data_IF_845430298377
#
_entry.id   IF_845430298377
#
_cell.length_a   1.000
_cell.length_b   1.000
_cell.length_c   1.000
_cell.angle_alpha   90.00
_cell.angle_beta   90.00
_cell.angle_gamma   90.00
#
_symmetry.space_group_name_H-M   'P 1'
#
loop_
_entity.id
_entity.type
_entity.pdbx_description
1 polymer ?
#
# COMPACT_ATOMS: atom_id res chain seq x y z
N UNK A 1 -10.40 7.88 18.89
CA UNK A 1 -10.85 7.93 19.94
C UNK A 1 -12.65 7.56 19.77
N UNK A 2 -13.01 6.78 21.01
CA UNK A 2 -14.29 6.83 20.70
C UNK A 2 -15.41 7.38 21.13
N UNK A 3 -15.86 8.01 20.29
CA UNK A 3 -17.00 9.30 20.35
C UNK A 3 -17.70 8.89 21.35
N UNK A 4 -17.68 8.87 22.62
CA UNK A 4 -19.44 9.02 23.72
C UNK A 4 -20.56 9.84 22.80
N UNK A 5 -20.90 9.52 22.38
CA UNK A 5 -22.40 10.63 22.27
C UNK A 5 -22.86 10.71 22.95
N UNK A 6 -23.42 12.46 23.68
CA UNK A 6 -24.25 12.71 24.62
C UNK A 6 -25.84 12.72 24.41
N UNK A 7 -26.38 11.47 25.29
CA UNK A 7 -27.95 10.89 24.81
C UNK A 7 -28.70 11.97 25.68
N UNK A 8 -28.29 13.05 25.98
CA UNK A 8 -29.48 14.69 25.99
C UNK A 8 -29.35 15.14 24.67
N UNK A 9 -27.90 15.71 24.23
CA UNK A 9 -28.10 16.04 22.88
C UNK A 9 -28.77 15.32 21.92
N UNK A 10 -28.98 14.11 21.66
CA UNK A 10 -29.45 12.79 20.77
C UNK A 10 -31.18 12.98 20.91
N UNK A 11 -31.08 13.11 22.21
CA UNK A 11 -32.96 13.26 22.65
C UNK A 11 -33.92 14.34 22.15
N UNK A 12 -32.86 15.91 22.14
CA UNK A 12 -33.21 16.64 21.33
C UNK A 12 -33.19 16.60 19.85
N UNK A 13 -32.26 16.02 19.43
CA UNK A 13 -32.77 16.02 17.73
C UNK A 13 -33.84 14.74 17.87
N UNK A 14 -34.39 14.08 18.55
CA UNK A 14 -35.05 13.01 18.19
C UNK A 14 -36.77 14.01 18.86
N UNK A 15 -36.28 14.78 20.22
CA UNK A 15 -37.44 15.29 20.17
C UNK A 15 -38.11 16.52 18.55
N UNK A 16 -37.47 17.06 18.23
CA UNK A 16 -37.21 18.07 17.32
C UNK A 16 -38.19 17.42 16.06
N UNK A 17 -37.50 15.85 15.52
CA UNK A 17 -38.46 15.33 14.83
C UNK A 17 -39.70 14.86 15.35
N UNK A 18 -40.29 14.20 16.58
CA UNK A 18 -41.35 13.72 17.03
C UNK A 18 -42.40 15.03 17.32
N UNK A 19 -41.76 16.56 17.24
CA UNK A 19 -42.35 17.47 17.39
C UNK A 19 -43.02 18.18 16.10
N UNK A 20 -43.01 17.77 14.87
CA UNK A 20 -43.60 17.81 14.00
C UNK A 20 -45.08 17.77 13.52
N UNK A 21 -46.12 18.51 13.80
CA UNK A 21 -47.76 18.21 13.32
C UNK A 21 -47.81 16.95 12.28
N UNK A 22 -46.77 16.14 12.16
CA UNK A 22 -47.00 15.34 10.82
C UNK A 22 -46.02 14.64 10.54
N UNK A 23 -46.47 13.21 10.51
CA UNK A 23 -46.15 11.99 10.43
C UNK A 23 -45.11 11.64 9.34
N UNK A 24 -44.92 12.53 8.36
CA UNK A 24 -44.58 12.06 7.21
C UNK A 24 -42.71 12.27 7.47
N UNK A 25 -41.78 10.84 7.38
CA UNK A 25 -40.22 11.08 7.38
C UNK A 25 -39.68 11.78 7.16
N UNK A 26 -39.93 12.42 5.95
CA UNK A 26 -39.15 13.79 5.24
C UNK A 26 -39.08 14.85 6.82
N UNK A 27 -40.75 15.11 6.42
CA UNK A 27 -40.79 16.62 7.54
C UNK A 27 -40.06 16.31 9.01
N UNK A 28 -39.98 15.25 9.10
CA UNK A 28 -39.39 14.50 10.75
C UNK A 28 -37.50 15.02 10.61
N UNK A 29 -37.37 14.06 9.45
CA UNK A 29 -35.69 14.43 9.14
C UNK A 29 -35.18 15.76 8.85
N UNK A 30 -35.97 16.51 8.56
CA UNK A 30 -36.00 18.29 7.70
C UNK A 30 -36.01 18.88 9.11
N UNK A 31 -36.75 18.74 10.23
CA UNK A 31 -36.63 18.74 11.88
C UNK A 31 -35.26 19.20 12.57
N UNK A 32 -35.22 17.32 11.73
CA UNK A 32 -33.81 17.18 12.73
C UNK A 32 -32.20 17.75 12.52
N UNK A 33 -32.40 17.62 11.11
CA UNK A 33 -31.36 18.67 10.59
C UNK A 33 -31.54 20.17 10.42
N UNK A 34 -32.58 20.71 10.42
CA UNK A 34 -33.12 22.30 10.58
C UNK A 34 -31.95 22.51 12.23
N UNK A 35 -32.73 21.62 13.38
CA UNK A 35 -31.83 21.35 14.57
C UNK A 35 -30.12 21.31 14.63
N UNK A 36 -29.98 20.67 13.70
CA UNK A 36 -28.33 20.15 13.43
C UNK A 36 -27.76 22.39 13.15
N UNK A 37 -28.49 22.00 11.40
CA UNK A 37 -28.06 23.71 11.72
C UNK A 37 -28.00 24.74 12.52
N UNK A 38 -29.10 24.83 13.31
CA UNK A 38 -29.03 25.60 14.70
C UNK A 38 -27.54 25.38 15.53
N UNK A 39 -27.57 24.16 16.14
CA UNK A 39 -26.71 23.80 17.12
C UNK A 39 -25.03 23.97 16.61
N UNK A 40 -25.08 23.60 14.91
CA UNK A 40 -23.48 24.43 14.49
C UNK A 40 -22.94 25.72 14.50
N UNK A 41 -24.25 26.28 13.91
CA UNK A 41 -24.34 27.93 14.34
C UNK A 41 -24.13 28.28 15.50
N UNK A 42 -24.41 28.04 16.16
CA UNK A 42 -24.03 28.30 17.94
C UNK A 42 -22.33 27.79 18.27
N UNK A 43 -21.67 27.14 17.75
CA UNK A 43 -20.89 26.26 17.69
C UNK A 43 -19.41 27.03 17.15
N UNK A 44 -18.65 27.57 17.91
CA UNK A 44 -17.43 28.16 17.85
C UNK A 44 -15.77 27.09 17.43
N UNK A 45 -16.31 25.96 17.69
CA UNK A 45 -14.83 25.18 17.55
C UNK A 45 -15.27 24.42 16.76
N UNK A 46 -14.36 23.72 15.77
CA UNK A 46 -14.30 22.61 15.18
C UNK A 46 -14.73 21.38 15.77
N UNK A 47 -13.98 20.49 17.15
CA UNK A 47 -14.53 19.84 17.82
C UNK A 47 -15.59 19.66 18.24
N UNK A 48 -16.27 20.51 19.01
CA UNK A 48 -17.53 20.47 19.05
C UNK A 48 -18.65 20.60 17.69
N UNK A 49 -18.47 20.60 16.72
CA UNK A 49 -18.74 20.81 15.51
C UNK A 49 -19.11 19.18 15.18
N UNK A 50 -17.94 18.27 15.15
CA UNK A 50 -17.82 16.78 15.58
C UNK A 50 -18.61 16.20 16.16
N UNK A 51 -18.43 17.31 17.52
CA UNK A 51 -19.77 16.34 18.32
C UNK A 51 -20.81 16.24 18.29
N UNK A 52 -21.32 17.77 17.78
CA UNK A 52 -23.12 17.66 16.83
C UNK A 52 -22.98 16.54 15.56
N UNK A 53 -21.76 16.09 15.06
CA UNK A 53 -22.24 15.65 13.66
C UNK A 53 -22.57 13.64 14.52
N UNK A 54 -21.53 13.66 15.65
CA UNK A 54 -21.70 12.03 15.95
C UNK A 54 -23.04 11.78 16.73
N UNK A 55 -23.25 12.87 17.46
CA UNK A 55 -24.92 13.41 17.66
C UNK A 55 -26.21 13.25 17.00
N UNK A 56 -26.26 13.87 16.08
CA UNK A 56 -26.96 13.74 14.65
C UNK A 56 -27.13 12.14 14.17
N UNK A 57 -25.88 11.48 13.78
CA UNK A 57 -25.32 10.25 13.15
C UNK A 57 -26.38 9.46 14.33
N UNK A 58 -26.04 9.48 15.11
CA UNK A 58 -26.97 8.39 16.72
C UNK A 58 -28.20 9.19 16.42
N UNK A 59 -28.80 10.23 16.62
CA UNK A 59 -30.57 10.54 16.55
C UNK A 59 -31.02 10.09 15.48
N UNK A 60 -30.41 10.03 13.98
CA UNK A 60 -30.98 9.65 12.73
C UNK A 60 -31.07 8.15 12.71
N UNK A 61 -29.95 7.26 13.15
CA UNK A 61 -30.08 5.72 13.77
C UNK A 61 -31.29 5.32 14.05
N UNK A 62 -31.23 5.82 15.45
CA UNK A 62 -32.74 5.81 16.38
C UNK A 62 -34.03 5.83 15.46
N UNK A 63 -34.20 7.04 14.87
CA UNK A 63 -35.30 7.33 13.98
C UNK A 63 -35.49 6.37 13.16
N UNK A 64 -34.43 6.10 12.53
CA UNK A 64 -34.79 5.34 11.13
C UNK A 64 -35.60 3.65 12.25
N UNK A 65 -34.58 3.40 12.95
CA UNK A 65 -35.35 1.84 13.88
C UNK A 65 -36.55 2.26 14.43
N UNK A 66 -37.23 3.48 14.85
CA UNK A 66 -38.85 4.18 14.93
C UNK A 66 -39.22 3.66 14.01
N UNK A 67 -39.07 3.88 12.95
CA UNK A 67 -39.29 4.11 11.54
C UNK A 67 -39.90 2.96 10.60
N UNK A 68 -39.18 1.99 10.81
CA UNK A 68 -38.62 0.93 10.20
C UNK A 68 -38.60 0.92 9.02
N UNK A 69 -37.92 2.47 8.36
CA UNK A 69 -37.85 3.10 7.39
C UNK A 69 -36.06 3.36 6.82
N UNK A 70 -35.53 2.59 7.43
CA UNK A 70 -34.17 3.54 6.88
C UNK A 70 -33.94 3.87 5.67
N UNK A 71 -34.34 3.09 4.58
CA UNK A 71 -33.95 4.01 3.33
C UNK A 71 -34.56 5.56 3.32
N UNK A 72 -35.63 5.01 3.66
CA UNK A 72 -36.85 6.80 3.27
C UNK A 72 -35.89 7.51 4.28
N UNK A 73 -35.28 7.73 5.64
CA UNK A 73 -34.43 8.58 6.29
C UNK A 73 -32.85 8.53 5.63
N UNK A 74 -32.17 7.38 4.67
CA UNK A 74 -30.96 8.03 4.14
C UNK A 74 -31.11 9.18 2.60
N UNK A 75 -32.70 8.57 2.27
CA UNK A 75 -33.06 9.76 0.55
C UNK A 75 -32.86 11.01 1.10
N UNK A 76 -33.66 11.22 2.32
CA UNK A 76 -34.25 12.35 2.94
C UNK A 76 -32.99 13.16 3.28
N UNK A 77 -32.36 12.88 4.12
CA UNK A 77 -30.61 12.86 4.46
C UNK A 77 -29.83 13.47 3.26
N UNK A 78 -29.78 12.95 2.34
CA UNK A 78 -29.21 13.06 1.10
C UNK A 78 -29.88 14.39 -0.15
N UNK A 79 -31.04 14.31 0.18
CA UNK A 79 -31.89 15.50 -0.65
C UNK A 79 -31.39 16.99 0.34
N UNK A 80 -31.70 16.79 1.98
CA UNK A 80 -31.26 18.14 2.32
C UNK A 80 -29.94 18.16 2.84
N UNK A 81 -28.79 17.24 2.81
CA UNK A 81 -27.83 17.38 2.84
C UNK A 81 -26.80 18.95 2.04
N UNK A 82 -27.32 18.98 0.39
CA UNK A 82 -27.04 19.88 -0.37
C UNK A 82 -27.12 21.32 0.63
N UNK A 83 -28.58 21.53 1.11
CA UNK A 83 -28.91 22.91 1.92
C UNK A 83 -28.17 22.81 3.06
N UNK A 84 -27.76 21.75 3.62
CA UNK A 84 -27.23 22.14 5.07
C UNK A 84 -25.79 22.83 4.62
N UNK A 85 -25.11 22.24 3.76
CA UNK A 85 -23.74 22.95 3.39
C UNK A 85 -23.74 24.30 3.34
N UNK A 86 -24.31 24.98 2.79
CA UNK A 86 -25.00 26.04 2.34
C UNK A 86 -25.34 26.48 3.28
N UNK A 87 -26.14 26.10 4.23
CA UNK A 87 -26.58 27.00 5.30
C UNK A 87 -25.91 27.12 6.65
N UNK A 88 -25.17 26.24 6.67
CA UNK A 88 -23.83 26.41 7.69
C UNK A 88 -22.53 26.80 7.63
N UNK A 89 -22.49 27.51 6.36
CA UNK A 89 -21.29 28.16 5.47
C UNK A 89 -19.82 27.51 5.69
N UNK A 90 -19.86 25.98 6.24
CA UNK A 90 -18.85 25.34 6.16
C UNK A 90 -18.36 24.92 4.48
N UNK A 91 -16.75 24.59 4.69
CA UNK A 91 -16.32 23.98 3.43
C UNK A 91 -15.84 22.78 2.81
N UNK A 92 -16.75 22.09 3.70
CA UNK A 92 -16.94 20.43 4.11
C UNK A 92 -17.29 20.56 2.98
N UNK A 93 -16.68 19.27 1.85
CA UNK A 93 -17.39 18.44 0.89
C UNK A 93 -18.66 18.21 1.51
N UNK A 94 -20.42 18.39 0.87
CA UNK A 94 -21.41 17.80 1.13
C UNK A 94 -21.43 16.05 1.31
N UNK A 95 -20.78 15.60 0.87
CA UNK A 95 -20.87 13.86 0.47
C UNK A 95 -20.10 13.25 1.10
N UNK A 96 -19.04 14.23 2.22
CA UNK A 96 -18.16 13.88 3.89
C UNK A 96 -19.32 13.71 4.85
N UNK A 97 -20.10 15.08 4.46
CA UNK A 97 -20.93 14.97 5.80
C UNK A 97 -21.64 14.29 5.82
N UNK A 98 -22.82 14.14 4.76
CA UNK A 98 -23.67 13.02 4.63
C UNK A 98 -23.18 11.51 5.16
N UNK A 99 -22.13 11.63 4.14
CA UNK A 99 -21.54 10.21 4.69
C UNK A 99 -21.14 9.97 6.31
N UNK A 100 -20.30 10.41 7.00
CA UNK A 100 -20.40 10.78 8.44
C UNK A 100 -21.69 10.22 9.59
N UNK A 101 -23.01 11.10 8.68
CA UNK A 101 -23.89 11.05 9.31
C UNK A 101 -24.86 9.87 9.10
N UNK A 102 -24.53 9.16 8.19
CA UNK A 102 -25.68 8.30 7.49
C UNK A 102 -25.15 7.13 7.86
N UNK A 103 -23.76 6.46 8.37
CA UNK A 103 -22.85 5.09 8.26
C UNK A 103 -23.90 4.01 9.24
N UNK A 104 -24.46 5.02 10.50
CA UNK A 104 -25.48 3.54 11.38
C UNK A 104 -26.52 3.14 10.78
N UNK A 105 -27.29 4.32 10.07
CA UNK A 105 -28.48 4.28 9.09
C UNK A 105 -28.74 3.64 8.20
N UNK A 106 -27.20 3.64 7.35
CA UNK A 106 -26.62 2.60 6.42
C UNK A 106 -26.57 1.00 6.51
N UNK A 107 -25.84 1.11 7.95
CA UNK A 107 -26.11 -0.40 8.57
C UNK A 107 -27.40 -1.30 8.50
N UNK A 108 -28.04 -0.20 9.61
CA UNK A 108 -29.60 -0.56 9.94
C UNK A 108 -29.99 -1.02 8.65
N UNK A 109 -30.01 -0.06 7.32
CA UNK A 109 -30.85 -0.76 6.02
C UNK A 109 -30.11 -1.62 5.74
N UNK A 110 -29.41 -2.18 5.80
CA UNK A 110 -28.66 -3.40 5.76
C UNK A 110 -29.12 -4.75 6.14
N UNK A 111 -29.37 -4.39 7.64
CA UNK A 111 -30.12 -5.73 8.60
C UNK A 111 -31.28 -5.49 7.99
N UNK A 112 -32.06 -4.42 7.96
CA UNK A 112 -33.19 -4.56 7.81
C UNK A 112 -33.59 -5.37 6.40
N UNK A 113 -32.58 -4.89 5.27
CA UNK A 113 -32.81 -5.94 3.96
C UNK A 113 -32.66 -7.47 4.07
N UNK A 114 -31.43 -7.76 4.79
CA UNK A 114 -31.27 -8.84 5.30
C UNK A 114 -32.21 -9.63 5.78
N UNK A 115 -32.95 -8.95 6.63
CA UNK A 115 -34.02 -9.62 7.45
C UNK A 115 -35.29 -9.57 6.74
N UNK A 116 -35.88 -8.75 5.64
CA UNK A 116 -36.57 -8.94 4.86
C UNK A 116 -36.34 -9.59 2.91
N UNK A 117 -35.14 -10.54 3.01
CA UNK A 117 -34.94 -11.44 2.11
C UNK A 117 -34.31 -10.30 1.03
N UNK A 118 -34.63 -9.35 0.87
CA UNK A 118 -33.97 -8.10 -0.41
C UNK A 118 -32.68 -7.83 -0.52
N UNK A 119 -31.64 -9.24 0.09
CA UNK A 119 -30.73 -9.06 0.26
C UNK A 119 -30.06 -8.86 -1.46
N UNK A 120 -28.84 -8.83 -1.82
CA UNK A 120 -28.45 -9.10 -3.36
C UNK A 120 -27.78 -10.53 -2.99
N UNK A 121 -28.35 -11.34 -4.03
CA UNK A 121 -27.69 -12.75 -3.69
C UNK A 121 -27.26 -13.05 -5.05
N UNK A 122 -26.53 -13.64 -4.79
CA UNK A 122 -25.43 -14.18 -6.36
C UNK A 122 -26.62 -15.48 -6.54
N UNK A 123 -27.05 -15.73 -8.17
CA UNK A 123 -27.90 -17.11 -8.00
C UNK A 123 -26.90 -18.01 -8.26
N UNK A 124 -26.68 -18.97 -7.12
CA UNK A 124 -26.39 -19.91 -6.77
C UNK A 124 -26.03 -19.85 -5.16
N UNK A 125 -24.71 -21.28 -4.35
CA UNK A 125 -24.92 -21.61 -3.04
C UNK A 125 -23.27 -21.04 -2.73
N UNK A 126 -23.00 -19.51 -3.01
CA UNK A 126 -22.11 -18.41 -2.53
C UNK A 126 -22.16 -17.19 -2.83
N UNK A 127 -20.85 -16.51 -1.93
CA UNK A 127 -21.22 -15.56 -1.46
C UNK A 127 -20.28 -14.48 -2.61
N UNK A 128 -20.70 -13.51 -3.20
CA UNK A 128 -20.27 -12.71 -4.13
C UNK A 128 -18.92 -11.99 -3.74
N UNK A 129 -18.13 -11.67 -4.55
CA UNK A 129 -16.47 -11.03 -4.04
C UNK A 129 -16.55 -10.00 -3.60
N UNK A 130 -17.48 -9.12 -3.90
CA UNK A 130 -17.85 -7.75 -3.31
C UNK A 130 -18.06 -7.44 -1.80
N UNK A 131 -19.07 -8.73 -1.88
CA UNK A 131 -19.47 -8.63 -0.46
C UNK A 131 -18.46 -9.60 0.75
N UNK A 132 -18.06 -10.19 0.05
CA UNK A 132 -16.74 -10.66 1.26
C UNK A 132 -15.81 -9.76 1.46
N UNK A 133 -15.21 -9.44 0.19
CA UNK A 133 -14.50 -7.91 0.90
C UNK A 133 -15.37 -7.34 1.77
N UNK A 134 -16.05 -6.41 1.74
CA UNK A 134 -16.94 -5.89 2.72
C UNK A 134 -17.08 -6.38 3.92
N UNK A 135 -17.40 -7.81 4.13
CA UNK A 135 -18.21 -8.00 4.89
C UNK A 135 -16.84 -8.79 5.78
N UNK A 136 -15.95 -9.43 5.26
CA UNK A 136 -14.75 -10.66 5.97
C UNK A 136 -13.67 -9.67 5.87
N UNK A 137 -13.25 -8.80 5.21
CA UNK A 137 -11.40 -8.07 5.73
C UNK A 137 -11.70 -7.29 6.94
N UNK A 138 -10.83 -7.64 7.44
CA UNK A 138 -10.80 -7.45 8.73
C UNK A 138 -9.61 -6.43 8.95
N UNK A 139 -8.32 -6.87 7.82
CA UNK A 139 -7.07 -5.51 8.17
C UNK A 139 -6.16 -6.07 6.74
N UNK A 140 -6.21 -4.35 6.17
CA UNK A 140 -5.04 -4.89 5.59
C UNK A 140 -3.55 -3.90 6.19
N UNK A 141 -2.39 -4.70 5.82
CA UNK A 141 -1.39 -4.53 6.02
C UNK A 141 -0.61 -4.03 5.53
N UNK A 142 -0.05 -2.87 4.96
CA UNK A 142 1.11 -2.44 4.04
C UNK A 142 2.38 -2.69 4.45
N UNK A 143 3.37 -3.63 4.25
CA UNK A 143 4.46 -3.81 4.77
C UNK A 143 5.20 -3.10 3.84
N UNK A 144 6.42 -2.43 4.43
CA UNK A 144 6.90 -1.15 4.18
C UNK A 144 8.26 -2.40 4.55
N UNK A 145 9.69 -1.92 3.60
CA UNK A 145 10.68 -2.50 4.42
C UNK A 145 11.56 -1.35 3.67
N UNK A 146 12.47 -1.13 4.49
CA UNK A 146 14.00 -0.13 4.83
C UNK A 146 14.14 -0.13 3.83
N UNK A 147 14.59 -0.84 2.41
CA UNK A 147 14.81 -0.75 1.32
C UNK A 147 14.88 0.34 0.56
N UNK A 148 15.77 0.98 0.16
CA UNK A 148 15.85 1.85 -0.62
C UNK A 148 14.95 1.58 -2.40
N UNK A 149 15.43 0.45 -2.58
CA UNK A 149 14.65 -0.03 -3.64
C UNK A 149 13.26 -1.08 -3.29
N UNK A 150 12.67 -0.37 -2.49
CA UNK A 150 11.10 -1.83 -2.14
C UNK A 150 10.08 -2.02 -2.98
N UNK A 151 9.71 -3.17 -3.09
CA UNK A 151 8.32 -3.11 -3.50
C UNK A 151 7.28 -3.12 -2.35
N UNK A 152 6.47 -2.82 -2.20
CA UNK A 152 5.53 -2.30 -1.10
C UNK A 152 4.32 -3.58 -1.49
N UNK A 153 4.81 -4.34 -0.45
CA UNK A 153 3.41 -5.43 -0.55
C UNK A 153 2.34 -5.37 0.35
N UNK A 154 1.28 -5.51 0.06
CA UNK A 154 -0.30 -5.30 0.71
C UNK A 154 -0.51 -6.72 1.39
N UNK A 155 -1.16 -6.96 2.53
CA UNK A 155 -1.38 -8.56 2.98
C UNK A 155 -3.00 -8.06 3.33
N UNK A 156 -3.79 -8.78 2.72
CA UNK A 156 -5.24 -8.53 3.15
C UNK A 156 -5.54 -10.07 3.78
N UNK A 157 -6.15 -9.56 5.04
CA UNK A 157 -6.17 -10.69 6.29
C UNK A 157 -8.11 -10.53 6.31
N UNK A 158 -8.16 -11.80 6.31
CA UNK A 158 -10.30 -11.95 6.98
C UNK A 158 -10.34 -12.81 8.24
N UNK A 159 -11.17 -12.36 8.64
CA UNK A 159 -11.80 -13.50 9.47
C UNK A 159 -12.24 -14.78 9.81
N UNK A 160 -12.67 -15.26 8.12
CA UNK A 160 -12.63 -16.88 8.07
C UNK A 160 -10.91 -17.28 8.13
N UNK A 161 -9.64 -16.54 8.73
CA UNK A 161 -8.64 -16.83 8.80
C UNK A 161 -7.99 -16.93 7.21
N UNK A 162 -8.47 -16.51 6.45
CA UNK A 162 -7.59 -16.31 4.90
C UNK A 162 -7.04 -15.46 5.01
N UNK A 163 -5.62 -15.51 4.48
CA UNK A 163 -4.25 -14.40 4.46
C UNK A 163 -3.59 -14.07 2.89
N UNK A 164 -3.60 -13.31 2.65
CA UNK A 164 -2.99 -12.77 0.88
C UNK A 164 -2.28 -11.86 0.89
N UNK A 165 -1.08 -12.34 0.48
CA UNK A 165 -0.20 -11.03 -0.08
C UNK A 165 0.27 -11.04 -1.09
N UNK A 166 0.13 -9.31 -1.87
CA UNK A 166 0.04 -9.51 -3.13
C UNK A 166 1.10 -8.36 -3.60
N UNK A 167 1.65 -7.74 -4.64
CA UNK A 167 2.31 -6.70 -4.46
C UNK A 167 1.39 -5.86 -5.46
N UNK A 168 1.34 -5.55 -6.53
CA UNK A 168 0.42 -4.31 -7.15
C UNK A 168 -0.47 -5.17 -7.77
N UNK A 169 -0.61 -6.56 -7.99
CA UNK A 169 -1.38 -7.04 -8.26
C UNK A 169 -2.96 -7.16 -7.71
N UNK A 170 -3.00 -6.57 -6.61
CA UNK A 170 -4.62 -6.25 -5.86
C UNK A 170 -5.38 -5.37 -6.55
N UNK A 171 -4.68 -4.38 -7.20
CA UNK A 171 -5.37 -3.22 -8.19
C UNK A 171 -5.74 -4.03 -9.57
N UNK A 172 -5.58 -4.91 -9.69
CA UNK A 172 -6.33 -5.54 -10.77
C UNK A 172 -7.65 -6.07 -10.32
N UNK A 173 -8.34 -6.81 -10.62
CA UNK A 173 -9.86 -7.30 -10.29
C UNK A 173 -9.23 -8.51 -10.38
N UNK A 174 -8.83 -9.48 -11.92
CA UNK A 174 -8.72 -10.90 -12.00
C UNK A 174 -7.70 -11.61 -11.30
N UNK A 175 -6.33 -10.66 -11.27
CA UNK A 175 -6.00 -11.59 -10.34
C UNK A 175 -5.85 -11.56 -8.82
N UNK A 176 -6.49 -10.32 -8.93
CA UNK A 176 -6.97 -10.49 -7.12
C UNK A 176 -7.88 -11.20 -6.54
N UNK A 177 -8.98 -11.41 -7.05
CA UNK A 177 -10.22 -12.75 -7.46
C UNK A 177 -9.51 -14.18 -7.08
N UNK A 178 -8.42 -14.29 -8.10
CA UNK A 178 -7.88 -15.62 -8.33
C UNK A 178 -6.84 -15.96 -7.09
N UNK A 179 -5.94 -14.84 -6.42
CA UNK A 179 -5.41 -14.83 -4.78
C UNK A 179 -6.25 -14.95 -4.04
N UNK A 180 -7.39 -14.47 -4.20
CA UNK A 180 -8.49 -14.74 -2.91
C UNK A 180 -9.17 -15.91 -2.67
N UNK A 181 -9.90 -16.17 -3.75
CA UNK A 181 -11.21 -17.05 -4.25
C UNK A 181 -10.69 -18.77 -4.09
N UNK A 182 -9.63 -18.83 -3.99
CA UNK A 182 -9.33 -20.79 -4.11
C UNK A 182 -8.66 -20.55 -2.32
N UNK A 183 -8.54 -19.32 -1.42
CA UNK A 183 -8.00 -19.50 -0.06
C UNK A 183 -9.50 -19.17 0.76
N UNK A 184 -10.04 -18.83 0.24
CA UNK A 184 -11.39 -19.06 1.38
C UNK A 184 -11.51 -19.96 2.23
N UNK A 185 -12.03 -19.85 3.80
CA UNK A 185 -12.56 -21.00 4.69
C UNK A 185 -13.95 -21.11 4.48
N UNK A 186 -14.78 -19.94 3.78
CA UNK A 186 -16.40 -19.95 3.48
C UNK A 186 -16.78 -21.50 2.68
N UNK A 187 -17.75 -22.13 3.48
CA UNK A 187 -17.83 -23.29 2.47
C UNK A 187 -19.11 -23.30 1.37
N UNK A 188 -19.26 -22.11 1.27
CA UNK A 188 -20.30 -21.46 -0.01
C UNK A 188 -19.35 -21.13 -0.96
N UNK A 189 -18.20 -20.78 -0.79
CA UNK A 189 -17.01 -20.05 -1.73
C UNK A 189 -17.46 -18.96 -1.88
N UNK A 190 -16.13 -18.11 -2.21
CA UNK A 190 -16.22 -16.71 -2.99
C UNK A 190 -16.45 -17.12 -4.59
N UNK A 191 -18.12 -16.15 -5.01
CA UNK A 191 -17.96 -16.56 -6.49
C UNK A 191 -17.19 -15.62 -7.06
N UNK A 192 -17.45 -15.18 -8.55
CA UNK A 192 -16.75 -14.57 -9.43
C UNK A 192 -17.74 -12.99 -9.47
N UNK A 193 -18.93 -13.15 -9.64
CA UNK A 193 -19.51 -12.55 -10.02
C UNK A 193 -19.91 -11.19 -8.60
N UNK A 194 -20.30 -10.06 -8.58
CA UNK A 194 -20.43 -8.97 -7.91
C UNK A 194 -21.91 -9.18 -7.34
N UNK A 195 -22.38 -9.53 -6.17
CA UNK A 195 -23.22 -9.19 -5.83
C UNK A 195 -24.30 -7.85 -5.99
N UNK A 196 -23.55 -6.73 -5.91
CA UNK A 196 -23.82 -5.71 -6.14
C UNK A 196 -24.23 -5.24 -7.54
N UNK A 197 -23.80 -6.65 -8.63
CA UNK A 197 -24.47 -6.74 -10.34
C UNK A 197 -26.04 -6.52 -10.51
N UNK A 198 -26.63 -6.97 -8.97
CA UNK A 198 -28.04 -7.04 -9.14
C UNK A 198 -28.65 -5.67 -8.84
N UNK A 199 -27.87 -5.36 -8.22
CA UNK A 199 -28.26 -3.18 -8.47
C UNK A 199 -28.91 -2.77 -9.98
N UNK A 200 -27.68 -3.04 -10.88
CA UNK A 200 -28.41 -2.71 -12.04
C UNK A 200 -29.61 -2.98 -12.53
N UNK A 201 -30.02 -4.01 -12.02
CA UNK A 201 -31.16 -5.02 -12.69
C UNK A 201 -32.72 -4.05 -11.46
N UNK A 202 -31.83 -3.52 -10.60
CA UNK A 202 -33.67 -2.60 -9.99
C UNK A 202 -33.24 -1.08 -10.57
N UNK A 203 -32.29 -0.69 -11.15
CA UNK A 203 -32.15 0.20 -11.93
C UNK A 203 -33.02 0.65 -13.15
N UNK A 204 -33.87 1.51 -13.38
CA UNK A 204 -34.85 2.28 -14.46
C UNK A 204 -33.99 1.64 -15.59
N UNK A 205 -34.50 1.53 -16.87
CA UNK A 205 -33.02 1.88 -18.05
C UNK A 205 -33.34 3.01 -18.41
N UNK A 206 -34.29 3.83 -18.33
CA UNK A 206 -34.03 5.39 -18.73
C UNK A 206 -33.13 5.84 -17.76
N UNK A 207 -32.47 5.53 -16.83
CA UNK A 207 -31.67 6.26 -15.90
C UNK A 207 -30.71 6.60 -16.39
N UNK A 208 -30.15 5.71 -17.40
CA UNK A 208 -28.93 5.90 -18.39
C UNK A 208 -27.78 4.56 -18.03
N UNK A 209 -26.50 4.95 -18.04
CA UNK A 209 -25.56 4.32 -18.03
C UNK A 209 -24.78 3.89 -17.03
N UNK A 210 -25.16 2.95 -15.89
CA UNK A 210 -24.26 2.29 -14.32
C UNK A 210 -22.72 3.16 -14.48
N UNK A 211 -22.25 2.95 -15.49
CA UNK A 211 -21.03 3.18 -15.95
C UNK A 211 -20.48 4.73 -16.30
N UNK A 212 -21.49 5.31 -16.58
CA UNK A 212 -21.68 6.76 -16.60
C UNK A 212 -21.72 7.58 -15.52
N UNK A 213 -20.75 8.11 -14.48
CA UNK A 213 -20.34 8.74 -13.36
C UNK A 213 -21.33 9.83 -13.58
N UNK A 214 -21.59 10.31 -14.97
CA UNK A 214 -22.38 11.55 -15.09
C UNK A 214 -23.98 11.10 -14.84
N UNK A 215 -24.40 10.07 -14.80
CA UNK A 215 -25.49 9.35 -15.09
C UNK A 215 -26.59 9.63 -13.72
N UNK A 216 -27.81 9.40 -13.91
CA UNK A 216 -28.34 9.10 -12.84
C UNK A 216 -28.66 7.55 -12.42
N UNK A 217 -28.22 6.30 -13.46
CA UNK A 217 -28.30 5.40 -13.49
C UNK A 217 -27.17 4.97 -12.30
N UNK A 218 -25.73 5.48 -12.44
CA UNK A 218 -24.23 5.59 -11.79
C UNK A 218 -25.26 6.43 -10.17
N UNK A 219 -25.77 7.05 -10.54
CA UNK A 219 -25.93 7.40 -8.60
C UNK A 219 -27.03 6.46 -8.27
N UNK A 220 -27.93 6.21 -9.02
CA UNK A 220 -28.66 5.19 -7.84
C UNK A 220 -27.78 3.46 -7.73
N UNK A 221 -26.74 3.40 -8.87
CA UNK A 221 -25.88 2.32 -8.79
C UNK A 221 -24.90 2.09 -7.17
N UNK A 222 -24.12 3.40 -7.23
CA UNK A 222 -23.81 3.58 -6.48
C UNK A 222 -24.56 3.61 -4.84
N UNK A 223 -26.07 4.21 -4.36
CA UNK A 223 -27.19 4.34 -3.20
C UNK A 223 -27.36 2.77 -2.88
N UNK A 224 -26.99 1.49 -4.31
CA UNK A 224 -27.54 0.20 -4.16
C UNK A 224 -26.52 -0.74 -4.04
N UNK A 225 -25.24 -0.37 -4.40
CA UNK A 225 -24.12 -1.49 -4.01
C UNK A 225 -23.80 -1.73 -2.64
N UNK A 226 -23.19 -2.56 -2.45
CA UNK A 226 -22.92 -3.19 -1.52
C UNK A 226 -21.45 -2.15 -0.97
N UNK A 227 -20.75 -1.75 -1.76
CA UNK A 227 -19.43 -0.71 -1.36
C UNK A 227 -20.29 0.50 -1.26
N UNK A 228 -19.66 1.20 -0.47
CA UNK A 228 -20.16 2.88 -0.51
C UNK A 228 -20.23 3.51 -1.44
N UNK A 229 -21.24 4.33 -1.34
CA UNK A 229 -22.23 5.32 -2.33
C UNK A 229 -20.60 5.94 -3.31
N UNK A 230 -19.52 6.69 -2.93
CA UNK A 230 -18.41 6.82 -3.69
C UNK A 230 -17.67 5.63 -4.13
N UNK A 231 -17.19 4.60 -3.86
CA UNK A 231 -17.03 3.25 -4.43
C UNK A 231 -17.84 2.27 -5.18
N UNK A 232 -18.76 2.10 -5.91
CA UNK A 232 -19.33 1.00 -6.31
C UNK A 232 -18.55 -0.13 -6.96
N UNK A 233 -18.87 -1.14 -5.99
CA UNK A 233 -17.90 -2.26 -6.67
C UNK A 233 -18.25 -2.66 -8.85
N UNK A 234 -17.19 -2.63 -9.04
CA UNK A 234 -17.06 -2.21 -10.62
C UNK A 234 -15.98 -3.48 -11.02
N UNK A 235 -16.21 -4.00 -11.96
CA UNK A 235 -14.99 -4.41 -12.95
C UNK A 235 -14.11 -3.66 -13.66
N UNK A 236 -14.80 -2.81 -13.88
CA UNK A 236 -13.95 -1.78 -14.59
C UNK A 236 -12.51 -1.10 -13.87
N UNK A 237 -11.42 -0.80 -14.32
CA UNK A 237 -10.73 -1.00 -14.02
C UNK A 237 -10.18 0.31 -12.64
N UNK A 238 -10.75 1.45 -13.18
CA UNK A 238 -10.81 3.04 -12.80
C UNK A 238 -11.61 3.15 -11.06
N UNK A 239 -12.61 2.37 -11.34
CA UNK A 239 -13.52 2.02 -10.08
C UNK A 239 -13.25 0.84 -8.92
N UNK A 240 -12.43 0.04 -9.48
CA UNK A 240 -11.51 -0.97 -9.05
C UNK A 240 -10.57 -0.21 -8.11
N UNK A 241 -9.48 -0.03 -8.83
CA UNK A 241 -8.55 0.61 -8.14
C UNK A 241 -9.20 1.60 -7.22
N UNK A 242 -10.24 2.29 -7.24
CA UNK A 242 -10.19 3.36 -6.39
C UNK A 242 -11.12 2.87 -5.30
N UNK A 243 -11.79 1.62 -5.26
CA UNK A 243 -12.62 0.79 -4.30
C UNK A 243 -11.32 0.21 -3.55
N UNK A 244 -10.54 -0.28 -3.57
CA UNK A 244 -9.48 -1.21 -3.56
C UNK A 244 -8.29 -0.12 -2.45
N UNK A 245 -8.03 0.82 -2.94
CA UNK A 245 -7.34 1.90 -2.57
C UNK A 245 -8.02 2.49 -1.36
N UNK A 246 -9.07 2.77 -1.60
CA UNK A 246 -10.14 3.68 -0.26
C UNK A 246 -10.42 1.74 1.04
N UNK A 247 -10.32 0.36 0.55
CA UNK A 247 -10.47 -0.24 1.69
C UNK A 247 -9.21 -0.30 2.06
N UNK A 248 -7.81 -0.20 1.33
CA UNK A 248 -6.74 -0.22 2.04
C UNK A 248 -6.45 1.19 2.89
N UNK A 249 -6.73 2.35 2.93
CA UNK A 249 -7.47 3.30 3.51
C UNK A 249 -7.97 3.31 4.47
N UNK A 250 -9.07 2.76 4.68
CA UNK A 250 -10.31 2.07 5.67
C UNK A 250 -9.72 1.12 6.93
N UNK A 251 -9.18 0.35 6.17
CA UNK A 251 -9.00 -1.11 6.91
C UNK A 251 -6.72 -1.57 7.19
N UNK A 252 -6.17 -0.02 6.29
CA UNK A 252 -5.02 -0.42 6.33
C UNK A 252 -3.98 0.22 7.95
N UNK A 253 -2.95 -0.85 8.04
CA UNK A 253 -2.08 -0.11 9.06
C UNK A 253 -0.58 -0.66 8.47
N UNK A 254 0.24 0.06 8.61
CA UNK A 254 1.40 0.48 7.87
C UNK A 254 2.89 -0.26 8.84
N UNK A 255 3.30 -1.51 8.52
CA UNK A 255 4.33 -1.94 9.19
C UNK A 255 5.61 -1.23 8.56
N UNK A 256 6.73 -1.59 9.51
CA UNK A 256 8.10 -1.05 8.33
C UNK A 256 8.84 -2.30 9.29
N UNK A 257 9.45 -3.36 8.44
CA UNK A 257 10.35 -4.06 9.14
C UNK A 257 11.17 -3.46 7.91
N UNK A 258 12.75 -4.20 8.91
CA UNK A 258 13.61 -4.16 7.98
C UNK A 258 14.00 -5.19 6.79
N UNK A 259 14.43 -4.59 5.62
CA UNK A 259 14.25 -5.12 4.10
C UNK A 259 15.27 -6.15 4.06
N UNK A 260 16.04 -7.25 3.60
CA UNK A 260 16.35 -8.40 3.27
C UNK A 260 17.87 -6.91 2.56
N UNK A 261 17.55 -6.17 1.16
CA UNK A 261 18.95 -5.35 0.89
C UNK A 261 19.30 -4.22 1.91
N UNK A 262 18.44 -4.06 3.11
CA UNK A 262 18.90 -2.95 4.33
C UNK A 262 19.95 -3.89 5.27
N UNK A 263 19.16 -5.52 5.59
CA UNK A 263 20.08 -6.00 6.34
C UNK A 263 21.44 -6.74 5.53
N UNK A 264 21.21 -6.96 4.37
CA UNK A 264 23.03 -7.24 4.08
C UNK A 264 23.57 -6.18 3.89
N UNK A 265 23.15 -5.04 3.62
CA UNK A 265 24.31 -3.32 3.89
C UNK A 265 24.65 -3.34 5.41
N UNK A 266 23.96 -3.38 6.90
CA UNK A 266 24.37 -3.66 7.88
C UNK A 266 25.15 -4.63 7.96
N UNK A 267 25.14 -5.41 7.50
CA UNK A 267 25.74 -6.66 7.68
C UNK A 267 27.11 -6.71 7.33
N UNK A 268 27.19 -5.81 6.18
CA UNK A 268 28.33 -5.18 5.07
C UNK A 268 29.01 -4.35 6.06
N UNK A 269 28.41 -3.31 6.83
CA UNK A 269 28.86 -2.67 7.24
C UNK A 269 29.75 -2.68 8.77
N UNK A 270 28.79 -4.14 9.47
CA UNK A 270 29.61 -4.56 10.45
C UNK A 270 30.64 -5.40 10.40
N UNK A 271 30.69 -5.79 9.06
CA UNK A 271 32.05 -6.70 8.44
C UNK A 271 32.82 -5.75 8.32
N UNK A 272 32.50 -4.59 7.83
CA UNK A 272 33.42 -3.46 7.48
C UNK A 272 33.83 -2.82 8.92
N UNK A 273 33.24 -2.57 9.45
CA UNK A 273 33.84 -1.68 10.87
C UNK A 273 34.78 -2.79 11.76
N UNK A 274 34.38 -4.09 11.86
CA UNK A 274 35.26 -5.43 12.42
C UNK A 274 36.56 -5.33 11.62
N UNK A 275 36.32 -5.50 10.35
CA UNK A 275 37.32 -5.91 9.32
C UNK A 275 39.22 -4.92 9.99
N UNK A 276 40.38 -5.42 9.67
CA UNK A 276 41.24 -5.19 9.85
C UNK A 276 41.72 -4.69 8.20
N UNK A 277 41.84 -3.48 7.77
CA UNK A 277 42.05 -2.75 6.94
C UNK A 277 43.62 -2.28 6.81
N UNK A 278 44.21 -2.70 5.43
CA UNK A 278 45.39 -1.93 4.79
C UNK A 278 45.42 -0.52 4.31
N UNK A 279 46.57 0.25 4.37
CA UNK A 279 46.50 1.52 3.14
C UNK A 279 47.67 0.40 2.06
N UNK A 280 47.72 -0.79 1.79
CA UNK A 280 48.99 -1.15 1.12
C UNK A 280 48.00 -2.03 -0.07
N UNK A 281 48.07 -1.69 -1.30
CA UNK A 281 47.27 -2.06 -1.81
C UNK A 281 47.51 -3.29 -2.40
N UNK A 282 48.88 -3.57 -2.70
CA UNK A 282 49.49 -4.46 -2.94
C UNK A 282 48.88 -5.66 -1.98
N UNK A 283 48.96 -5.58 -0.92
CA UNK A 283 49.03 -6.35 0.35
C UNK A 283 47.13 -7.23 0.59
N UNK A 284 46.35 -5.91 0.09
CA UNK A 284 44.84 -6.26 0.04
C UNK A 284 44.65 -6.99 -1.01
N UNK A 285 45.16 -7.01 -2.49
CA UNK A 285 45.08 -7.78 -3.18
C UNK A 285 45.50 -9.33 -3.18
N UNK A 286 46.92 -9.34 -2.89
CA UNK A 286 47.18 -10.88 -2.02
C UNK A 286 46.69 -11.62 -1.03
N UNK A 287 45.85 -10.64 0.04
CA UNK A 287 45.71 -11.13 0.69
C UNK A 287 43.67 -11.16 0.80
N UNK A 288 42.85 -10.55 0.00
CA UNK A 288 41.80 -10.39 0.16
C UNK A 288 41.08 -9.56 1.02
N UNK A 289 42.02 -8.55 1.41
CA UNK A 289 41.55 -7.50 2.99
C UNK A 289 40.88 -6.10 2.15
N UNK A 290 40.19 -5.89 3.61
CA UNK A 290 40.06 -4.33 3.53
C UNK A 290 40.97 -3.48 2.65
N UNK A 291 40.86 -2.37 1.50
CA UNK A 291 41.96 -1.48 1.52
C UNK A 291 40.94 0.36 1.87
N UNK A 292 42.10 0.88 2.43
CA UNK A 292 41.59 2.56 2.79
C UNK A 292 42.48 3.19 1.77
N UNK A 293 42.16 3.91 1.15
CA UNK A 293 42.49 4.68 -0.11
C UNK A 293 42.41 6.32 0.75
N UNK A 294 43.23 6.83 1.27
CA UNK A 294 43.34 8.16 2.03
C UNK A 294 43.55 9.08 0.96
N UNK A 295 43.78 9.31 -0.20
CA UNK A 295 44.17 9.75 -1.30
C UNK A 295 43.11 10.01 -2.34
N UNK A 296 42.12 8.68 -2.25
CA UNK A 296 40.78 9.54 -2.78
C UNK A 296 39.45 9.78 -1.82
N UNK A 297 39.28 9.13 -0.17
CA UNK A 297 38.97 9.03 0.47
C UNK A 297 37.80 7.81 0.25
N UNK A 298 38.29 6.76 -0.22
CA UNK A 298 37.52 5.49 -0.35
C UNK A 298 38.21 4.43 0.62
N UNK A 299 37.05 3.43 0.99
CA UNK A 299 36.77 2.17 1.55
C UNK A 299 36.82 0.80 0.36
N UNK A 300 37.41 0.16 0.55
CA UNK A 300 37.78 -0.98 -0.83
C UNK A 300 37.57 -2.33 -0.27
N UNK A 301 36.00 -2.61 -0.25
CA UNK A 301 35.56 -3.66 -0.15
C UNK A 301 35.77 -5.19 -1.02
N UNK A 302 36.77 -6.26 -0.46
CA UNK A 302 36.65 -7.33 -1.50
C UNK A 302 35.44 -7.89 -2.00
N UNK A 303 35.21 -8.06 -2.98
CA UNK A 303 33.65 -8.77 -3.33
C UNK A 303 33.42 -9.88 -2.71
N UNK A 304 34.47 -11.28 -2.52
CA UNK A 304 33.89 -12.20 -1.56
C UNK A 304 33.00 -11.81 -0.13
N UNK A 305 33.67 -10.47 0.64
CA UNK A 305 32.80 -10.16 1.98
C UNK A 305 31.36 -10.02 1.06
N UNK A 306 31.42 -8.96 0.04
CA UNK A 306 30.05 -8.64 -0.66
C UNK A 306 29.14 -10.27 -0.57
N UNK A 307 29.67 -10.69 -1.30
CA UNK A 307 28.96 -12.25 -1.85
C UNK A 307 28.55 -12.81 -0.05
N UNK A 308 29.35 -12.65 0.84
CA UNK A 308 28.90 -13.47 2.28
C UNK A 308 27.56 -12.83 2.89
N UNK A 309 27.59 -11.72 2.68
CA UNK A 309 26.40 -10.98 3.27
C UNK A 309 25.22 -11.06 2.14
N UNK A 310 25.17 -10.69 1.23
CA UNK A 310 23.71 -12.00 0.60
C UNK A 310 23.47 -12.41 0.08
N UNK A 311 24.87 -13.63 0.26
CA UNK A 311 24.46 -15.33 0.58
C UNK A 311 23.13 -15.55 2.53
N UNK A 312 23.89 -14.60 3.53
CA UNK A 312 23.51 -14.73 4.46
C UNK A 312 21.63 -14.42 4.39
N UNK A 313 21.41 -13.64 3.66
CA UNK A 313 20.29 -12.96 3.37
C UNK A 313 18.95 -13.77 2.41
N UNK A 314 19.56 -14.29 1.14
CA UNK A 314 19.18 -14.70 0.22
C UNK A 314 19.07 -13.79 -1.20
N UNK A 315 19.47 -12.56 -1.32
CA UNK A 315 19.62 -11.54 -2.57
C UNK A 315 20.69 -11.84 -3.26
N UNK A 316 20.54 -11.46 -4.54
CA UNK A 316 21.90 -10.93 -5.59
C UNK A 316 22.49 -9.98 -5.00
N UNK A 317 24.04 -10.05 -5.54
CA UNK A 317 24.66 -9.02 -5.54
C UNK A 317 24.24 -7.57 -5.87
N UNK A 318 23.78 -7.75 -7.41
CA UNK A 318 22.75 -6.51 -8.22
C UNK A 318 22.30 -6.26 -7.49
N UNK A 319 21.34 -7.15 -6.32
CA UNK A 319 20.08 -6.21 -5.88
C UNK A 319 20.88 -5.56 -5.01
N UNK A 320 21.69 -5.97 -3.79
CA UNK A 320 22.29 -5.22 -2.91
C UNK A 320 23.32 -3.60 -4.11
N UNK A 321 23.82 -4.18 -4.74
CA UNK A 321 24.29 -2.93 -5.66
C UNK A 321 23.79 -1.96 -5.92
N UNK A 322 22.28 -2.06 -6.54
CA UNK A 322 21.43 -1.10 -6.71
C UNK A 322 20.75 -0.12 -5.63
N UNK A 323 20.41 -1.04 -4.57
CA UNK A 323 20.58 -0.63 -3.28
C UNK A 323 21.68 0.54 -2.86
N UNK A 324 22.86 0.10 -2.45
CA UNK A 324 23.51 0.73 -2.92
C UNK A 324 23.95 2.19 -3.01
N UNK A 325 23.84 2.12 -4.50
CA UNK A 325 23.86 3.31 -5.45
C UNK A 325 22.61 4.51 -4.70
N UNK A 326 21.44 3.69 -4.77
CA UNK A 326 20.23 4.46 -4.23
C UNK A 326 21.04 5.00 -2.98
N UNK A 327 21.49 4.59 -2.18
CA UNK A 327 21.98 5.45 -0.85
C UNK A 327 23.23 6.42 -1.28
N UNK A 328 23.70 6.46 -2.54
CA UNK A 328 25.01 7.21 -2.53
C UNK A 328 26.22 6.82 -1.82
N UNK A 329 26.66 5.84 -0.94
CA UNK A 329 27.38 5.15 -0.54
C UNK A 329 28.74 5.09 -1.48
N UNK A 330 27.95 5.09 -3.08
CA UNK A 330 29.51 4.31 -4.08
C UNK A 330 30.56 5.45 -3.89
N UNK A 331 31.32 5.30 -4.69
CA UNK A 331 32.67 6.28 -5.20
C UNK A 331 32.16 6.86 -6.38
N UNK A 332 32.43 8.61 -6.04
CA UNK A 332 32.20 9.22 -6.74
C UNK A 332 33.30 8.95 -8.25
N UNK A 333 34.39 8.16 -7.95
CA UNK A 333 35.36 7.92 -9.33
C UNK A 333 35.14 6.64 -9.33
N UNK A 334 34.11 5.79 -9.79
CA UNK A 334 33.36 4.94 -10.39
C UNK A 334 32.39 5.62 -11.41
N UNK A 335 32.13 4.87 -12.93
CA UNK A 335 31.16 5.72 -13.51
C UNK A 335 29.81 4.88 -13.43
N UNK A 336 28.54 5.65 -13.12
CA UNK A 336 27.26 4.95 -13.60
C UNK A 336 27.32 4.44 -11.46
N UNK A 337 26.07 3.49 -11.42
CA UNK A 337 26.01 2.91 -10.28
C UNK A 337 26.94 1.37 -10.28
N UNK A 338 28.16 1.85 -10.50
CA UNK A 338 29.26 0.80 -10.59
C UNK A 338 29.59 0.58 -9.20
N UNK A 339 30.01 -0.37 -8.81
CA UNK A 339 30.60 -0.68 -7.58
C UNK A 339 32.09 -1.13 -7.25
N UNK A 340 31.72 -2.38 -8.46
CA UNK A 340 32.79 -3.53 -8.81
C UNK A 340 34.09 -2.88 -9.60
N UNK A 341 35.15 -3.04 -9.01
CA UNK A 341 36.31 -2.84 -9.71
C UNK A 341 37.88 -3.72 -9.74
N UNK A 342 38.22 -4.09 -10.96
CA UNK A 342 38.81 -5.24 -10.71
C UNK A 342 40.18 -4.81 -10.35
N UNK A 343 41.13 -5.12 -9.62
CA UNK A 343 42.72 -4.49 -9.39
C UNK A 343 43.78 -5.96 -9.82
N UNK A 344 44.86 -5.57 -10.39
CA UNK A 344 45.59 -6.34 -10.40
C UNK A 344 47.13 -6.61 -10.33
N UNK A 345 47.69 -7.34 -9.16
CA UNK A 345 48.94 -6.76 -9.23
C UNK A 345 49.55 -7.90 -8.50
N UNK A 346 50.95 -7.69 -8.87
CA UNK A 346 51.97 -8.84 -9.26
C UNK A 346 51.23 -10.08 -9.44
N UNK A 347 50.72 -10.13 -10.42
CA UNK A 347 50.17 -11.40 -11.11
C UNK A 347 48.85 -11.72 -10.17
N UNK A 348 48.79 -11.77 -9.11
CA UNK A 348 47.38 -11.62 -8.81
C UNK A 348 46.25 -11.00 -9.06
N UNK A 349 45.38 -11.11 -8.92
CA UNK A 349 43.66 -10.38 -9.13
C UNK A 349 42.94 -10.84 -7.99
N UNK A 350 42.24 -9.16 -7.52
CA UNK A 350 40.95 -8.98 -6.91
C UNK A 350 40.24 -8.19 -7.25
N UNK A 351 39.05 -8.56 -7.22
CA UNK A 351 37.71 -7.70 -7.16
C UNK A 351 37.13 -6.75 -6.11
N UNK A 352 37.51 -5.47 -6.00
CA UNK A 352 36.92 -4.52 -4.62
C UNK A 352 35.64 -3.93 -5.36
N UNK A 353 34.44 -3.49 -4.35
CA UNK A 353 33.59 -2.54 -4.16
C UNK A 353 34.35 -1.17 -3.29
N UNK A 354 34.18 -0.15 -4.24
CA UNK A 354 34.84 0.74 -3.71
C UNK A 354 33.39 1.66 -2.91
N UNK A 355 33.50 2.32 -1.76
CA UNK A 355 33.27 2.95 -1.20
C UNK A 355 33.41 4.60 -0.77
N UNK A 356 32.47 5.59 -0.96
CA UNK A 356 32.92 6.57 -0.29
C UNK A 356 33.21 7.01 0.96
N UNK A 357 34.26 6.97 1.64
CA UNK A 357 35.19 6.78 2.87
C UNK A 357 34.25 8.13 3.70
N UNK A 358 33.84 9.06 3.34
CA UNK A 358 33.17 10.55 4.04
C UNK A 358 31.70 10.30 4.11
N UNK A 359 30.98 9.53 3.44
CA UNK A 359 29.80 9.49 3.48
C UNK A 359 29.22 8.47 4.82
N UNK A 360 27.99 9.11 5.88
CA UNK A 360 28.28 8.95 7.21
C UNK A 360 28.00 7.36 7.49
N UNK A 361 27.15 6.94 6.27
CA UNK A 361 27.00 5.61 6.31
C UNK A 361 27.76 4.37 6.06
N UNK A 362 28.90 4.51 5.85
CA UNK A 362 30.33 3.83 5.40
C UNK A 362 31.08 3.63 6.79
N UNK A 363 31.18 2.60 7.57
CA UNK A 363 32.09 2.63 9.00
C UNK A 363 33.30 3.00 8.48
N UNK A 364 34.26 3.47 8.78
CA UNK A 364 35.79 3.29 9.21
C UNK A 364 36.23 1.26 9.99
N UNK A 365 37.08 0.91 9.45
CA UNK A 365 37.80 -0.37 9.74
C UNK A 365 38.22 -0.39 10.99
N UNK A 366 37.78 -1.16 11.60
CA UNK A 366 38.51 -1.41 13.10
C UNK A 366 39.98 -0.85 13.10
N UNK A 367 41.21 -1.59 12.73
CA UNK A 367 42.36 -0.71 12.42
C UNK A 367 42.86 -0.55 11.03
N UNK A 368 43.45 0.02 10.75
CA UNK A 368 44.16 0.59 9.13
C UNK A 368 45.92 0.18 9.49
N UNK A 369 46.32 -0.76 9.17
CA UNK A 369 48.02 -0.99 9.08
C UNK A 369 48.67 -0.76 7.54
N UNK A 370 49.57 -0.01 7.71
CA UNK A 370 50.86 0.59 6.69
C UNK A 370 51.02 -0.99 5.58
N UNK A 371 51.34 -2.08 6.36
CA UNK A 371 51.19 -3.38 5.83
C UNK A 371 50.75 -4.50 6.61
N UNK A 372 50.69 -5.60 5.93
CA UNK A 372 50.29 -7.20 6.09
C UNK A 372 51.46 -7.97 6.67
N UNK A 373 52.01 -7.68 7.57
CA UNK A 373 52.94 -8.69 8.10
C UNK A 373 52.24 -9.80 8.06
N UNK A 374 52.61 -11.28 6.92
CA UNK A 374 52.65 -11.95 7.31
C UNK A 374 53.61 -12.54 7.76
N UNK A 375 53.36 -13.03 9.70
CA UNK A 375 53.95 -13.75 10.43
C UNK A 375 54.25 -15.20 9.95
N UNK A 376 55.61 -15.94 9.74
CA UNK A 376 56.01 -16.65 9.12
C UNK A 376 55.14 -18.14 9.65
N UNK A 377 54.56 -18.84 8.73
CA UNK A 377 54.09 -20.14 8.31
C UNK A 377 54.02 -20.66 9.87
N UNK A 378 51.99 -20.17 9.96
CA UNK A 378 51.55 -21.67 10.56
C UNK A 378 50.81 -22.00 9.99
N UNK A 379 50.90 -23.47 9.44
CA UNK A 379 49.87 -24.48 8.50
C UNK A 379 49.13 -24.95 9.38
N UNK A 380 47.78 -24.05 9.61
CA UNK A 380 47.10 -24.62 10.31
C UNK A 380 45.64 -24.25 8.45
N UNK A 381 45.46 -25.84 8.28
CA UNK A 381 44.32 -25.80 7.26
C UNK A 381 42.82 -25.46 7.13
N UNK A 382 42.76 -24.53 6.39
CA UNK A 382 41.22 -24.08 5.75
C UNK A 382 41.18 -24.39 4.43
N UNK A 383 39.92 -25.90 4.30
CA UNK A 383 39.30 -25.55 2.85
C UNK A 383 39.84 -24.73 1.84
N UNK A 384 40.40 -25.13 0.73
CA UNK A 384 40.43 -24.44 -0.56
C UNK A 384 38.85 -24.58 -1.58
N UNK A 385 37.96 -24.10 -1.54
CA UNK A 385 37.07 -23.73 -1.73
C UNK A 385 37.13 -22.84 -3.57
N UNK A 386 37.01 -23.91 -4.09
CA UNK A 386 37.19 -23.71 -6.05
C UNK A 386 36.58 -22.34 -5.78
N UNK A 387 36.54 -21.37 -6.49
CA UNK A 387 36.15 -19.79 -6.70
C UNK A 387 35.99 -20.15 -8.05
N UNK A 388 33.99 -20.38 -8.42
CA UNK A 388 33.70 -20.20 -9.42
C UNK A 388 34.12 -19.15 -10.79
N UNK A 389 35.24 -19.25 -11.88
CA UNK A 389 34.97 -18.51 -12.66
C UNK A 389 33.59 -18.28 -13.29
N UNK A 390 32.91 -17.11 -12.63
CA UNK A 390 31.91 -16.77 -13.65
C UNK A 390 32.25 -15.54 -14.73
N UNK A 391 32.17 -15.16 -15.87
CA UNK A 391 32.90 -14.41 -16.64
C UNK A 391 31.63 -13.75 -17.27
N UNK A 392 31.37 -12.75 -16.43
CA UNK A 392 30.11 -12.18 -16.98
C UNK A 392 31.09 -10.31 -17.00
N UNK A 393 31.84 -9.84 -17.99
CA UNK A 393 32.13 -8.54 -18.35
C UNK A 393 31.27 -7.92 -19.25
N UNK A 394 29.90 -7.71 -18.74
CA UNK A 394 28.14 -6.92 -19.43
C UNK A 394 29.12 -5.40 -19.47
N UNK A 395 29.61 -5.09 -20.95
CA UNK A 395 29.79 -3.30 -21.04
C UNK A 395 29.56 -3.22 -22.40
N UNK A 396 28.69 -2.78 -23.32
CA UNK A 396 29.29 -2.61 -24.98
C UNK A 396 29.69 -1.41 -24.85
N UNK A 397 30.78 -1.80 -25.95
CA UNK A 397 31.73 -0.70 -26.21
C UNK A 397 31.21 -0.22 -27.47
N UNK A 398 30.96 1.41 -26.99
CA UNK A 398 30.28 2.25 -27.97
C UNK A 398 31.45 2.60 -29.42
N UNK A 399 32.09 2.14 -29.71
CA UNK A 399 32.92 2.30 -30.79
C UNK A 399 33.10 1.51 -31.79
N UNK A 400 32.28 1.30 -32.78
CA UNK A 400 32.70 0.69 -34.65
C UNK A 400 31.56 1.29 -35.55
N UNK A 401 32.47 2.65 -36.21
CA UNK A 401 32.18 2.83 -37.38
C UNK A 401 32.84 1.52 -38.45
N UNK A 402 31.39 1.03 -38.72
CA UNK A 402 32.46 1.00 -40.57
C UNK A 402 30.92 0.79 -41.00
N UNK A 403 30.86 1.96 -42.52
CA UNK A 403 30.07 1.87 -43.15
C UNK A 403 30.70 0.95 -44.35
N UNK A 404 29.58 0.62 -45.20
CA UNK A 404 29.61 -0.10 -46.69
C UNK A 404 29.01 -1.36 -46.22
N UNK A 405 28.41 -2.04 -47.37
CA UNK A 405 27.60 -1.37 -48.54
C UNK A 405 26.94 -2.54 -49.04
N UNK A 406 25.94 -2.47 -49.92
CA UNK A 406 25.38 -3.10 -51.06
C UNK A 406 25.26 -4.52 -51.39
N UNK A 407 24.28 -5.39 -51.17
CA UNK A 407 23.80 -6.15 -52.08
C UNK A 407 22.57 -6.76 -52.69
N UNK A 408 22.44 -6.32 -53.67
CA UNK A 408 20.76 -6.66 -54.24
C UNK A 408 20.22 -8.41 -53.82
N UNK A 409 18.80 -8.65 -53.93
CA UNK A 409 18.51 -9.78 -54.22
C UNK A 409 16.80 -9.67 -54.18
N UNK A 410 16.40 -10.00 -55.59
CA UNK A 410 14.90 -10.05 -55.16
C UNK A 410 14.87 -11.65 -55.36
N UNK A 411 13.52 -12.05 -55.16
CA UNK A 411 13.55 -13.70 -55.57
C UNK A 411 11.90 -14.22 -54.55
N UNK A 412 11.15 -14.15 -55.75
CA UNK A 412 9.60 -14.33 -55.03
C UNK A 412 8.96 -14.15 -54.03
#
# INVERSE_FOLDING_TARGET
MTGEYDEETVEKYLTAARSTDNDRVDVQVEALLNRLVERVKAVDKKWKWLDEVGNVKEALARFAEETGDPGAVIEHVDEYGNDYANDTGQKVSTGTITGDMLDKVRELDRETRAESGEEFEIDGDGIGFDRYLEEHLVRVVQLRNTDHVSNVTTRFEFDDGTEIECGEDHLYWEPFFRAVAPHTQIDSGVMREFASQQATTRIPDDAGDVTDTNSHAYSLYCKLSLGPEERPWSKNTDLWDKAIKDLIKEYGTETVSTGPRTEAWENLQGKIGAARATANLDDAVEHAEVYVDEDLDEVWVPTSMAATVVEDVEIDRQDLQMELAKRGVDSDHLSGDKLGFKVTRNGSFQRFWRFDATHEATPEPREVVDTISTGGASNIGGSSGTAAADGGTYGRDPTGDEDSDENRGDGE
#
